data_IF_211843701751
#
_entry.id   IF_211843701751
#
_cell.length_a   1.000
_cell.length_b   1.000
_cell.length_c   1.000
_cell.angle_alpha   90.00
_cell.angle_beta   90.00
_cell.angle_gamma   90.00
#
_symmetry.space_group_name_H-M   'P 1'
#
loop_
_entity.id
_entity.type
_entity.pdbx_description
1 polymer ?
#
# COMPACT_ATOMS: atom_id res chain seq x y z
N UNK A 1 -14.65 9.96 6.93
CA UNK A 1 -16.31 9.33 7.51
C UNK A 1 -16.22 8.34 5.76
N UNK A 2 -16.38 9.03 4.55
CA UNK A 2 -16.59 8.12 3.64
C UNK A 2 -15.61 6.87 3.37
N UNK A 3 -14.21 6.74 3.99
CA UNK A 3 -13.50 5.33 3.75
C UNK A 3 -14.27 4.39 4.52
N UNK A 4 -14.45 4.40 5.75
CA UNK A 4 -15.40 3.77 6.59
C UNK A 4 -16.55 2.91 5.86
N UNK A 5 -17.24 3.98 5.71
CA UNK A 5 -18.57 3.93 4.66
C UNK A 5 -18.17 2.63 4.10
N UNK A 6 -17.20 2.75 3.19
CA UNK A 6 -16.73 2.18 1.77
C UNK A 6 -16.16 0.94 2.13
N UNK A 7 -15.00 0.91 3.51
CA UNK A 7 -14.93 -0.49 4.16
C UNK A 7 -15.96 -1.40 4.35
N UNK A 8 -16.66 -0.43 5.21
CA UNK A 8 -18.17 -1.37 5.70
C UNK A 8 -18.62 -1.87 4.26
N UNK A 9 -19.04 -1.18 3.30
CA UNK A 9 -20.04 -1.71 1.97
C UNK A 9 -19.19 -2.95 1.56
N UNK A 10 -17.92 -3.49 1.79
CA UNK A 10 -17.32 -4.58 0.71
C UNK A 10 -16.59 -5.57 2.38
N UNK A 11 -17.71 -5.57 3.32
CA UNK A 11 -17.20 -6.21 4.63
C UNK A 11 -15.55 -6.50 4.72
N UNK A 12 -14.96 -4.92 4.85
CA UNK A 12 -13.38 -5.43 4.64
C UNK A 12 -13.54 -4.95 6.72
N UNK A 13 -12.43 -5.69 7.26
CA UNK A 13 -12.72 -5.52 8.86
C UNK A 13 -11.19 -4.51 8.87
N UNK A 14 -11.59 -3.15 8.63
CA UNK A 14 -10.48 -1.93 8.50
C UNK A 14 -10.39 -1.77 10.76
N UNK A 15 -9.58 -2.06 10.63
CA UNK A 15 -9.08 -1.77 12.15
C UNK A 15 -8.52 -0.45 12.84
N UNK A 16 -7.54 -0.03 11.62
CA UNK A 16 -6.84 0.95 11.71
C UNK A 16 -6.37 2.36 10.88
N UNK A 17 -6.67 3.05 9.98
CA UNK A 17 -6.62 3.79 9.70
C UNK A 17 -5.16 4.97 9.52
N UNK A 18 -3.88 5.22 9.06
CA UNK A 18 -2.75 5.54 9.34
C UNK A 18 -2.82 6.51 7.96
N UNK A 19 -1.70 7.67 8.57
CA UNK A 19 -1.24 8.34 7.13
C UNK A 19 0.12 8.49 7.54
N UNK A 20 0.77 8.28 6.18
CA UNK A 20 2.44 8.31 5.66
C UNK A 20 2.67 9.77 5.59
N UNK A 21 3.78 10.30 6.18
CA UNK A 21 4.60 11.93 5.70
C UNK A 21 5.17 11.04 4.42
N UNK A 22 5.01 10.99 3.05
CA UNK A 22 5.68 10.37 1.75
C UNK A 22 6.20 11.44 0.73
N UNK A 23 5.67 12.81 0.92
CA UNK A 23 6.19 14.03 0.58
C UNK A 23 7.62 14.11 0.14
N UNK A 24 8.52 13.85 1.84
CA UNK A 24 9.85 13.91 2.07
C UNK A 24 10.52 13.09 0.90
N UNK A 25 10.03 11.70 0.48
CA UNK A 25 10.80 10.76 -0.12
C UNK A 25 10.61 10.61 -2.09
N UNK A 26 9.00 11.43 -2.35
CA UNK A 26 8.86 11.51 -3.70
C UNK A 26 7.35 12.34 -3.95
N UNK A 27 6.79 12.74 -4.73
CA UNK A 27 5.95 13.61 -4.85
C UNK A 27 4.93 12.08 -5.47
N UNK A 28 4.94 10.82 -5.67
CA UNK A 28 3.62 10.14 -5.92
C UNK A 28 3.28 9.74 -4.60
N UNK A 29 1.65 10.34 -5.73
CA UNK A 29 0.54 9.66 -4.51
C UNK A 29 0.24 7.64 -4.32
N UNK A 30 0.52 7.65 -3.40
CA UNK A 30 0.16 5.39 -2.98
C UNK A 30 -0.97 5.96 -1.80
N UNK A 31 -2.16 4.78 -2.18
CA UNK A 31 -2.46 4.69 -0.82
C UNK A 31 -2.40 2.80 -1.07
N UNK A 32 -1.91 2.30 0.10
CA UNK A 32 -2.10 0.84 0.37
C UNK A 32 -2.80 0.18 1.57
N UNK A 33 -3.28 -1.43 1.44
CA UNK A 33 -4.00 -1.28 2.36
C UNK A 33 -2.77 -3.42 3.16
N UNK A 34 -2.58 -2.95 4.61
CA UNK A 34 -1.43 -4.05 5.00
C UNK A 34 -2.87 -4.84 5.97
N UNK A 35 -2.11 -6.05 5.72
CA UNK A 35 -2.05 -6.60 7.47
C UNK A 35 -2.99 -8.25 7.16
N UNK A 36 -2.97 -8.76 8.00
CA UNK A 36 -3.48 -10.70 8.25
C UNK A 36 -4.51 -10.48 8.46
N UNK A 37 -5.82 -11.28 8.18
CA UNK A 37 -7.14 -12.03 8.21
C UNK A 37 -7.88 -10.73 8.88
N UNK A 38 -8.33 -11.06 10.12
CA UNK A 38 -9.14 -9.85 10.51
C UNK A 38 -8.65 -8.31 10.97
N UNK A 39 -7.54 -8.30 11.26
CA UNK A 39 -6.38 -7.12 11.51
C UNK A 39 -5.97 -6.15 10.12
N UNK A 40 -6.99 -6.24 9.74
CA UNK A 40 -6.66 -4.73 8.07
C UNK A 40 -6.40 -3.60 8.27
N UNK A 41 -5.65 -3.04 7.76
CA UNK A 41 -5.13 -1.32 8.01
C UNK A 41 -4.97 -0.80 6.71
N UNK A 42 -5.93 0.54 6.29
CA UNK A 42 -5.03 1.75 5.27
C UNK A 42 -4.30 2.22 5.71
N UNK A 43 -2.92 2.33 4.72
CA UNK A 43 -2.11 3.57 5.04
C UNK A 43 -2.44 4.26 3.31
N UNK A 44 -2.18 5.71 4.07
CA UNK A 44 -2.69 6.70 3.13
C UNK A 44 -1.64 7.78 2.96
N UNK A 45 -0.95 7.89 2.13
CA UNK A 45 0.16 9.21 1.94
C UNK A 45 -0.19 10.11 2.41
N UNK A 46 0.53 11.66 2.94
CA UNK A 46 -0.06 12.86 3.00
C UNK A 46 -0.16 13.26 1.06
N UNK A 47 0.15 13.03 0.17
CA UNK A 47 0.86 13.26 -1.67
C UNK A 47 -1.06 13.34 -1.62
N UNK A 48 -1.62 12.35 -1.31
CA UNK A 48 -3.04 11.95 -1.55
C UNK A 48 -3.82 13.14 -0.82
N UNK A 49 -3.49 13.65 0.16
CA UNK A 49 -4.61 14.40 1.39
C UNK A 49 -4.72 15.69 0.57
N UNK A 50 -5.78 16.69 0.90
CA UNK A 50 -5.45 18.40 0.79
C UNK A 50 -5.78 18.62 2.17
N UNK A 51 -5.86 20.16 1.96
CA UNK A 51 -6.46 20.59 3.19
C UNK A 51 -5.83 20.41 4.83
N UNK A 52 -6.68 20.30 5.56
CA UNK A 52 -6.61 20.14 6.87
C UNK A 52 -5.78 18.86 7.56
N UNK A 53 -6.05 17.63 6.70
CA UNK A 53 -5.45 16.47 6.80
C UNK A 53 -3.68 15.98 6.79
N UNK A 54 -3.46 17.08 5.41
CA UNK A 54 -2.05 17.26 4.82
C UNK A 54 -1.42 18.36 6.33
N UNK A 55 -1.98 19.55 6.43
CA UNK A 55 -1.67 20.43 7.35
C UNK A 55 -1.18 19.86 8.44
N UNK A 56 -2.08 18.58 9.43
CA UNK A 56 -1.64 17.93 10.33
C UNK A 56 -0.83 16.90 10.28
N UNK A 57 -0.71 15.83 9.43
CA UNK A 57 0.48 15.61 9.04
C UNK A 57 1.90 16.28 9.09
N UNK A 58 1.89 17.20 8.70
CA UNK A 58 3.11 18.01 7.77
C UNK A 58 3.72 18.59 9.46
N UNK A 59 2.26 19.44 10.26
CA UNK A 59 2.96 19.53 12.05
C UNK A 59 2.96 18.63 12.79
N UNK A 60 2.55 17.69 12.78
CA UNK A 60 3.31 16.45 13.80
C UNK A 60 4.42 15.71 13.35
N UNK A 61 4.86 15.84 11.62
CA UNK A 61 5.81 14.88 11.06
C UNK A 61 6.83 15.88 10.79
N UNK A 62 6.94 17.33 10.59
CA UNK A 62 7.70 17.89 10.43
C UNK A 62 8.05 18.83 10.78
N UNK A 63 8.06 18.95 11.93
CA UNK A 63 8.74 20.31 13.15
C UNK A 63 10.24 20.97 12.96
N UNK A 64 11.08 20.78 11.62
CA UNK A 64 12.22 21.22 10.95
C UNK A 64 12.05 21.55 9.12
N UNK A 65 10.62 20.91 8.24
CA UNK A 65 10.86 21.51 7.34
C UNK A 65 9.86 22.59 6.41
N UNK A 66 10.33 23.63 6.34
CA UNK A 66 9.57 24.45 5.19
C UNK A 66 8.04 24.83 4.85
N UNK A 67 7.69 25.94 4.81
CA UNK A 67 6.21 26.29 4.16
C UNK A 67 6.04 25.57 3.06
N UNK A 68 4.64 24.77 3.02
CA UNK A 68 3.77 23.86 1.93
C UNK A 68 3.95 24.94 0.28
N UNK A 69 4.88 24.44 -0.02
CA UNK A 69 5.19 24.94 -1.46
C UNK A 69 4.06 24.47 -2.66
N UNK A 70 3.79 25.80 -2.92
CA UNK A 70 2.37 25.88 -3.79
C UNK A 70 1.97 24.87 -5.01
N UNK A 71 3.28 24.34 -5.35
CA UNK A 71 3.08 22.74 -6.03
C UNK A 71 2.76 21.55 -5.30
N UNK A 72 2.96 21.62 -4.23
CA UNK A 72 2.05 20.51 -3.22
C UNK A 72 0.56 20.50 -2.84
N UNK A 73 0.23 21.79 -2.71
CA UNK A 73 -1.25 22.32 -2.53
C UNK A 73 -2.23 21.68 -4.22
N UNK A 74 -1.59 22.21 -5.52
CA UNK A 74 -1.93 21.69 -6.78
C UNK A 74 -1.99 19.99 -6.75
N UNK A 75 -1.56 19.57 -6.77
CA UNK A 75 -0.84 18.04 -6.58
C UNK A 75 -2.29 17.07 -5.89
N UNK A 76 -2.47 17.52 -4.65
CA UNK A 76 -3.46 16.92 -3.61
C UNK A 76 -4.47 16.85 -4.47
N UNK A 77 -5.63 15.52 -4.50
CA UNK A 77 -6.41 14.85 -4.88
C UNK A 77 -7.72 15.07 -4.23
N UNK A 78 -8.75 15.54 -4.83
CA UNK A 78 -10.16 15.34 -4.21
C UNK A 78 -10.94 14.31 -3.35
N UNK A 79 -11.33 14.12 -2.21
CA UNK A 79 -11.48 13.27 -1.43
C UNK A 79 -12.49 12.09 -1.96
N UNK A 80 -13.05 12.68 -3.24
CA UNK A 80 -13.83 11.68 -4.50
C UNK A 80 -12.59 10.42 -4.81
N UNK A 81 -11.80 10.97 -5.73
CA UNK A 81 -10.98 10.45 -6.01
C UNK A 81 -9.95 9.40 -5.26
N UNK A 82 -9.80 10.11 -3.92
CA UNK A 82 -9.40 9.23 -3.25
C UNK A 82 -10.18 8.32 -2.75
N UNK A 83 -11.32 8.13 -2.34
CA UNK A 83 -11.95 7.13 -2.42
C UNK A 83 -12.22 6.59 -3.58
N UNK A 84 -12.34 6.59 -4.57
CA UNK A 84 -12.19 5.45 -5.77
C UNK A 84 -10.84 5.19 -6.17
N UNK A 85 -9.82 6.01 -5.49
CA UNK A 85 -8.26 4.96 -5.54
C UNK A 85 -8.71 3.78 -4.74
N UNK A 86 -8.71 4.07 -3.52
CA UNK A 86 -9.28 3.00 -2.28
C UNK A 86 -10.39 1.85 -2.76
N UNK A 87 -11.46 2.66 -3.30
CA UNK A 87 -12.26 1.59 -3.81
C UNK A 87 -11.24 0.29 -5.04
N UNK A 88 -10.74 1.04 -6.10
CA UNK A 88 -9.79 0.43 -6.81
C UNK A 88 -8.98 -1.09 -5.94
N UNK A 89 -8.86 -0.70 -4.85
CA UNK A 89 -7.65 -1.02 -4.04
C UNK A 89 -8.15 -2.30 -3.06
N UNK A 90 -9.29 -1.82 -2.69
CA UNK A 90 -10.08 -2.70 -1.71
C UNK A 90 -10.48 -4.00 -2.61
N UNK A 91 -10.54 -3.66 -4.48
CA UNK A 91 -11.15 -4.45 -5.39
C UNK A 91 -10.05 -5.80 -5.44
N UNK A 92 -8.65 -5.59 -5.38
CA UNK A 92 -7.56 -6.00 -5.34
C UNK A 92 -6.99 -7.26 -4.03
N UNK A 93 -7.82 -6.55 -3.09
CA UNK A 93 -8.29 -7.10 -1.91
C UNK A 93 -9.17 -8.31 -1.74
N UNK A 94 -10.68 -8.12 -2.44
CA UNK A 94 -11.63 -8.90 -2.86
C UNK A 94 -11.93 -10.09 -3.83
N UNK A 95 -10.38 -9.33 -4.38
CA UNK A 95 -10.58 -10.47 -5.82
C UNK A 95 -9.09 -11.65 -5.32
N UNK A 96 -8.69 -11.45 -4.24
CA UNK A 96 -7.86 -12.62 -3.33
C UNK A 96 -6.67 -12.23 -4.32
N UNK A 97 -6.28 -11.41 -4.93
CA UNK A 97 -4.89 -10.97 -5.82
C UNK A 97 -3.70 -11.10 -4.53
N UNK A 98 -3.92 -10.24 -3.51
CA UNK A 98 -2.79 -10.33 -2.28
C UNK A 98 -2.27 -11.78 -1.67
N UNK A 99 -3.31 -12.67 -1.67
CA UNK A 99 -2.84 -14.10 -1.49
C UNK A 99 -2.82 -15.08 -2.48
N UNK A 100 -3.37 -14.79 -4.03
CA UNK A 100 -2.71 -15.67 -4.97
C UNK A 100 -1.01 -15.42 -5.24
N UNK A 101 -0.83 -13.85 -4.67
CA UNK A 101 0.90 -14.06 -5.16
C UNK A 101 1.58 -14.33 -4.60
N UNK A 102 1.60 -14.46 -2.77
CA UNK A 102 2.64 -15.52 -2.04
C UNK A 102 2.39 -16.98 -2.65
N UNK A 103 1.38 -17.46 -2.82
CA UNK A 103 1.32 -18.63 -3.45
C UNK A 103 1.93 -18.85 -4.74
N UNK A 104 1.69 -18.24 -5.29
CA UNK A 104 2.34 -18.33 -7.07
C UNK A 104 3.99 -18.03 -6.59
N UNK A 105 4.66 -17.27 -5.52
CA UNK A 105 5.80 -17.25 -5.11
C UNK A 105 6.87 -18.11 -4.83
N UNK A 106 5.58 -19.10 -4.01
CA UNK A 106 5.95 -20.37 -2.82
C UNK A 106 6.15 -21.36 -3.61
N UNK A 107 4.88 -21.42 -4.70
CA UNK A 107 5.52 -22.76 -6.38
C UNK A 107 6.50 -22.30 -6.86
N UNK A 108 6.95 -21.15 -7.16
CA UNK A 108 8.43 -20.86 -7.79
C UNK A 108 9.31 -21.04 -7.69
N UNK A 109 9.48 -20.59 -5.62
CA UNK A 109 10.30 -21.01 -4.98
C UNK A 109 11.01 -22.78 -4.99
N UNK A 110 9.55 -23.17 -4.57
CA UNK A 110 9.44 -25.21 -4.43
C UNK A 110 10.11 -25.03 -5.61
N UNK A 111 9.74 -24.88 -7.22
CA UNK A 111 10.07 -25.41 -8.20
C UNK A 111 11.38 -24.80 -8.27
N UNK A 112 12.10 -23.78 -8.34
CA UNK A 112 13.78 -23.58 -8.26
C UNK A 112 14.56 -24.47 -7.30
N UNK A 113 14.00 -24.59 -5.99
CA UNK A 113 14.69 -25.57 -5.10
C UNK A 113 15.05 -27.13 -5.75
N UNK A 114 13.32 -27.94 -6.39
CA UNK A 114 13.59 -28.88 -6.88
C UNK A 114 14.60 -29.34 -7.62
N UNK A 115 14.28 -28.37 -9.18
CA UNK A 115 15.64 -28.06 -10.46
C UNK A 115 16.98 -28.14 -9.67
N UNK A 116 17.36 -27.18 -8.69
CA UNK A 116 18.26 -27.26 -8.11
C UNK A 116 18.94 -28.49 -6.94
N UNK A 117 18.13 -28.81 -6.38
CA UNK A 117 18.23 -30.37 -5.90
C UNK A 117 18.79 -31.38 -6.37
N UNK A 118 17.71 -31.29 -8.03
CA UNK A 118 17.92 -32.85 -8.96
C UNK A 118 19.98 -32.05 -9.45
N UNK A 119 19.82 -30.87 -10.45
CA UNK A 119 21.19 -30.67 -10.55
C UNK A 119 22.16 -30.76 -9.88
N UNK A 120 22.32 -30.30 -8.25
CA UNK A 120 23.18 -30.75 -7.44
C UNK A 120 24.04 -31.65 -7.14
N UNK A 121 23.32 -32.96 -7.78
CA UNK A 121 24.15 -33.87 -7.59
C UNK A 121 24.58 -34.27 -8.89
N UNK A 122 24.58 -33.33 -9.64
CA UNK A 122 25.31 -34.11 -11.16
C UNK A 122 26.47 -33.70 -10.97
N UNK A 123 27.99 -34.28 -11.16
CA UNK A 123 29.26 -34.24 -10.54
C UNK A 123 29.61 -33.36 -12.25
N UNK A 124 29.32 -33.16 -13.15
CA UNK A 124 29.62 -32.89 -14.87
C UNK A 124 29.35 -31.50 -14.59
N UNK A 125 28.69 -31.01 -13.50
CA UNK A 125 28.51 -29.38 -13.90
C UNK A 125 29.21 -28.32 -12.80
N UNK A 126 30.23 -29.38 -12.07
CA UNK A 126 31.16 -28.87 -10.90
C UNK A 126 32.70 -29.10 -11.13
N UNK A 127 33.00 -29.92 -12.75
CA UNK A 127 33.91 -29.79 -13.33
C UNK A 127 34.36 -28.69 -14.10
#
# INVERSE_FOLDING_TARGET
>A
VAIKKLAASVDFPLTKLYVVYGSKRSAHSIAYMYGFWNNKRIVLYDTLLSGEGKEKVIKECAEAADEMNDKDKARAMSNDEVVAVLGHELRHWALWHTMINPIIAELNILLMLTVFAYFYRWKLLFQ
#
